data_IF_330232535350
#
_entry.id   IF_330232535350
#
_cell.length_a   1.000
_cell.length_b   1.000
_cell.length_c   1.000
_cell.angle_alpha   90.00
_cell.angle_beta   90.00
_cell.angle_gamma   90.00
#
_symmetry.space_group_name_H-M   'P 1'
#
loop_
_entity.id
_entity.type
_entity.pdbx_description
1 polymer ?
#
# COMPACT_ATOMS: atom_id res chain seq x y z
N UNK A 1 11.19 6.90 38.57
CA UNK A 1 9.66 6.76 38.39
C UNK A 1 9.16 7.10 37.44
N UNK A 2 7.95 6.53 36.91
CA UNK A 2 7.65 6.51 35.40
C UNK A 2 6.26 7.60 35.69
N UNK A 3 6.24 8.21 34.37
CA UNK A 3 4.98 8.81 33.66
C UNK A 3 5.87 8.68 32.15
N UNK A 4 6.62 8.01 31.60
CA UNK A 4 6.58 7.60 30.42
C UNK A 4 5.14 7.00 29.40
N UNK A 5 3.97 7.51 30.36
CA UNK A 5 2.81 6.82 29.83
C UNK A 5 1.45 7.18 29.93
N UNK A 6 1.62 8.89 29.48
CA UNK A 6 1.04 9.73 28.95
C UNK A 6 0.67 10.84 27.91
N UNK A 7 2.09 10.46 27.22
CA UNK A 7 2.08 11.63 25.90
C UNK A 7 1.90 11.09 24.58
N UNK A 8 1.06 9.47 24.17
CA UNK A 8 1.10 8.90 22.69
C UNK A 8 -0.43 8.39 23.00
N UNK A 9 -1.09 9.24 23.26
CA UNK A 9 -2.66 8.80 22.93
C UNK A 9 -2.96 9.76 21.67
N UNK A 10 -2.42 10.76 21.54
CA UNK A 10 -2.02 12.10 20.87
C UNK A 10 -0.51 12.17 20.02
N UNK A 11 -0.27 11.41 19.52
CA UNK A 11 0.69 11.53 18.25
C UNK A 11 -0.43 11.89 16.96
N UNK A 12 -0.32 13.13 16.52
CA UNK A 12 -0.54 13.75 15.54
C UNK A 12 0.44 12.92 14.31
N UNK A 13 -0.03 11.64 13.94
CA UNK A 13 0.48 11.39 12.66
C UNK A 13 0.08 12.46 11.68
N UNK A 14 1.39 13.06 11.63
CA UNK A 14 0.98 14.25 10.03
C UNK A 14 0.01 13.37 8.84
N UNK A 15 -1.48 14.46 8.63
CA UNK A 15 -2.04 13.76 7.41
C UNK A 15 -1.33 14.22 6.10
N UNK A 16 -0.24 12.72 5.98
CA UNK A 16 0.24 13.51 4.99
C UNK A 16 -0.41 13.23 3.66
N UNK A 17 -0.77 14.33 3.11
CA UNK A 17 -1.91 14.50 2.00
C UNK A 17 -1.35 13.53 0.64
N UNK A 18 -0.12 13.79 0.29
CA UNK A 18 0.59 13.09 -0.57
C UNK A 18 0.65 11.26 0.14
N UNK A 19 0.19 10.57 1.06
CA UNK A 19 0.59 9.32 1.30
C UNK A 19 -0.70 9.69 1.41
N UNK A 20 -1.80 9.63 1.61
CA UNK A 20 -3.27 9.85 1.66
C UNK A 20 -4.18 9.87 0.19
N UNK A 21 -3.31 10.60 -0.36
CA UNK A 21 -3.79 10.76 -2.27
C UNK A 21 -3.46 9.78 -2.72
N UNK A 22 -1.84 9.11 -2.56
CA UNK A 22 -1.53 8.16 -2.86
C UNK A 22 -2.17 6.73 -2.66
N UNK A 23 -2.54 6.79 -1.47
CA UNK A 23 -3.87 5.40 -0.82
C UNK A 23 -5.48 5.33 -1.74
N UNK A 24 -5.46 6.35 -1.88
CA UNK A 24 -6.47 6.51 -2.48
C UNK A 24 -6.40 6.39 -3.97
N UNK A 25 -5.65 6.66 -4.40
CA UNK A 25 -4.73 5.88 -6.05
C UNK A 25 -4.95 5.11 -6.39
N UNK A 26 -4.07 4.57 -5.26
CA UNK A 26 -4.04 2.25 -5.33
C UNK A 26 -4.97 1.71 -5.01
N UNK A 27 -6.08 2.38 -4.27
CA UNK A 27 -7.24 1.66 -4.12
C UNK A 27 -8.05 2.00 -5.21
N UNK A 28 -8.16 2.99 -6.12
CA UNK A 28 -8.83 2.94 -7.43
C UNK A 28 -8.34 2.13 -8.02
N UNK A 29 -6.67 2.08 -8.14
CA UNK A 29 -6.32 1.01 -9.41
C UNK A 29 -6.76 -0.42 -8.81
N UNK A 30 -6.81 -1.12 -7.36
CA UNK A 30 -7.34 -1.93 -7.23
C UNK A 30 -8.64 -2.06 -7.79
N UNK A 31 -9.58 -1.69 -7.88
CA UNK A 31 -11.20 -1.04 -8.12
C UNK A 31 -11.09 -1.87 -9.48
N UNK A 32 -9.99 -1.23 -9.95
CA UNK A 32 -10.16 -1.47 -11.60
C UNK A 32 -9.35 -3.14 -12.31
N UNK A 33 -8.41 -3.09 -11.26
CA UNK A 33 -8.42 -4.97 -11.31
C UNK A 33 -9.42 -5.68 -11.01
N UNK A 34 -10.23 -5.21 -10.26
CA UNK A 34 -11.17 -6.41 -10.06
C UNK A 34 -12.57 -6.24 -10.48
N UNK A 35 -13.23 -4.71 -11.61
CA UNK A 35 -13.82 -4.46 -12.52
C UNK A 35 -13.50 -4.99 -14.02
N UNK A 36 -12.18 -5.58 -13.76
CA UNK A 36 -11.58 -5.70 -15.20
C UNK A 36 -12.71 -6.59 -15.88
N UNK A 37 -12.97 -6.79 -16.94
CA UNK A 37 -13.98 -7.84 -17.35
C UNK A 37 -12.54 -8.72 -18.84
N UNK A 38 -11.12 -8.53 -18.89
CA UNK A 38 -10.56 -9.01 -20.11
C UNK A 38 -9.02 -8.80 -19.14
N UNK A 39 -9.00 -10.19 -19.47
CA UNK A 39 -7.86 -10.61 -18.45
C UNK A 39 -6.52 -9.69 -18.82
N UNK A 40 -6.34 -9.29 -19.81
CA UNK A 40 -5.27 -8.20 -20.09
C UNK A 40 -5.27 -7.68 -19.72
N UNK A 41 -6.29 -6.49 -19.71
CA UNK A 41 -6.70 -5.61 -18.79
C UNK A 41 -6.40 -5.57 -17.21
N UNK A 42 -6.64 -6.85 -16.80
CA UNK A 42 -6.50 -7.10 -15.20
C UNK A 42 -5.30 -6.91 -15.11
N UNK A 43 -4.50 -8.03 -16.02
CA UNK A 43 -2.70 -8.19 -15.92
C UNK A 43 -2.20 -6.56 -16.03
N UNK A 44 -2.59 -5.44 -16.66
CA UNK A 44 -2.14 -4.27 -16.82
C UNK A 44 -2.60 -3.59 -15.42
N UNK A 45 -4.07 -3.48 -15.04
CA UNK A 45 -4.37 -2.72 -13.91
C UNK A 45 -3.12 -3.65 -12.53
N UNK A 46 -2.97 -4.67 -12.55
CA UNK A 46 -2.13 -5.27 -11.85
C UNK A 46 -1.09 -5.37 -11.95
N UNK A 47 -0.43 -5.33 -12.63
CA UNK A 47 1.02 -4.39 -13.07
C UNK A 47 1.59 -2.64 -12.22
N UNK A 48 0.51 -2.50 -12.81
CA UNK A 48 0.46 -0.79 -12.28
C UNK A 48 0.11 -0.81 -10.23
N UNK A 49 -0.75 -1.65 -10.16
CA UNK A 49 -1.17 -1.49 -8.62
C UNK A 49 -0.05 -1.88 -7.66
N UNK A 50 0.95 -3.25 -8.72
CA UNK A 50 2.01 -3.21 -7.84
C UNK A 50 3.02 -2.23 -7.74
N UNK A 51 3.40 -1.87 -9.21
CA UNK A 51 4.71 -0.52 -9.30
C UNK A 51 3.55 0.70 -8.32
N UNK A 52 2.62 0.91 -7.89
CA UNK A 52 2.13 1.87 -7.30
C UNK A 52 2.50 1.48 -5.45
N UNK A 53 2.52 0.25 -5.33
CA UNK A 53 2.27 -0.46 -3.92
C UNK A 53 4.00 -0.24 -3.50
N UNK A 54 4.99 -0.22 -4.44
CA UNK A 54 6.13 -0.51 -4.45
C UNK A 54 6.73 0.84 -3.72
N UNK A 55 6.10 1.93 -4.62
CA UNK A 55 6.78 3.56 -4.58
C UNK A 55 5.88 3.70 -3.12
N UNK A 56 4.33 3.27 -2.74
CA UNK A 56 3.85 3.80 -1.49
C UNK A 56 4.96 3.39 0.07
N UNK A 57 5.70 2.18 -0.27
CA UNK A 57 6.63 1.35 0.68
C UNK A 57 7.81 2.34 0.97
N UNK A 58 8.19 3.07 -0.43
CA UNK A 58 9.27 3.99 -0.24
C UNK A 58 8.90 4.78 0.21
N UNK A 59 7.69 5.55 -0.01
CA UNK A 59 7.06 6.82 0.52
C UNK A 59 7.01 6.17 2.34
N UNK A 60 6.50 5.77 2.72
CA UNK A 60 6.66 5.49 4.08
C UNK A 60 7.38 4.96 4.83
N UNK A 61 8.86 4.50 3.91
CA UNK A 61 9.91 4.21 4.48
C UNK A 61 10.51 6.12 4.88
N UNK A 62 10.50 6.67 3.99
CA UNK A 62 11.39 8.23 4.01
C UNK A 62 10.61 9.22 4.52
N UNK A 63 9.05 8.70 4.81
CA UNK A 63 8.35 9.41 6.40
C UNK A 63 8.22 8.24 7.56
N UNK A 64 8.94 7.34 7.58
CA UNK A 64 9.37 6.96 8.89
C UNK A 64 8.18 6.68 9.46
N UNK A 65 7.33 6.18 8.77
CA UNK A 65 5.83 6.21 9.08
C UNK A 65 5.80 4.54 10.23
N UNK A 66 4.66 4.39 10.93
CA UNK A 66 4.96 3.32 12.01
C UNK A 66 4.84 2.18 11.74
N UNK A 67 5.47 1.14 12.47
CA UNK A 67 5.03 0.01 11.82
C UNK A 67 3.67 -0.42 11.70
N UNK A 68 2.99 -0.41 12.90
CA UNK A 68 1.32 -0.19 12.10
C UNK A 68 0.84 0.00 10.99
N UNK A 69 1.33 0.52 9.75
CA UNK A 69 1.28 1.17 8.67
C UNK A 69 2.08 0.37 7.49
N UNK A 70 3.43 0.11 7.95
CA UNK A 70 4.25 -0.32 6.99
C UNK A 70 4.30 -1.80 7.18
N UNK A 71 3.86 -2.14 7.95
CA UNK A 71 4.00 -4.19 8.32
C UNK A 71 2.40 -4.58 7.45
N UNK A 72 1.69 -4.08 7.43
CA UNK A 72 0.45 -4.84 6.72
C UNK A 72 0.74 -4.23 5.23
N UNK A 73 1.32 -3.24 4.79
CA UNK A 73 1.62 -2.72 3.36
C UNK A 73 2.49 -3.73 3.25
N UNK A 74 3.64 -4.28 3.55
CA UNK A 74 4.93 -4.68 3.55
C UNK A 74 4.35 -6.15 2.96
N UNK A 75 3.32 -7.12 3.92
CA UNK A 75 3.21 -8.37 4.19
C UNK A 75 2.08 -8.25 2.41
N UNK A 76 1.51 -7.39 2.39
CA UNK A 76 0.52 -7.09 1.15
C UNK A 76 1.17 -6.98 -0.26
N UNK A 77 2.24 -6.27 -0.61
CA UNK A 77 2.99 -6.40 -1.47
C UNK A 77 3.86 -7.62 -1.07
N UNK A 78 4.30 -8.19 -0.87
CA UNK A 78 4.46 -9.31 -0.47
C UNK A 78 3.58 -11.23 -1.34
N UNK A 79 2.68 -10.91 -0.48
CA UNK A 79 1.63 -11.56 -1.33
C UNK A 79 0.80 -11.02 -2.85
N UNK A 80 1.18 -10.03 -2.97
CA UNK A 80 0.57 -9.55 -4.34
C UNK A 80 1.81 -9.89 -5.42
N UNK A 81 2.86 -9.39 -5.03
CA UNK A 81 4.09 -10.10 -5.93
C UNK A 81 3.83 -12.03 -6.46
N UNK A 82 3.89 -12.74 -5.29
CA UNK A 82 3.06 -14.72 -5.44
C UNK A 82 2.20 -14.42 -6.69
N UNK A 83 1.13 -13.73 -6.20
CA UNK A 83 -0.15 -13.48 -7.25
C UNK A 83 0.46 -13.21 -8.56
N UNK A 84 1.32 -12.49 -8.78
CA UNK A 84 1.74 -11.60 -10.17
C UNK A 84 1.88 -13.24 -11.11
N UNK A 85 3.21 -13.65 -10.15
CA UNK A 85 3.26 -15.50 -11.30
C UNK A 85 2.04 -16.01 -11.56
N UNK A 86 1.56 -16.34 -10.27
CA UNK A 86 -0.12 -16.77 -10.90
C UNK A 86 -1.09 -16.39 -12.02
N UNK A 87 -0.71 -14.92 -12.83
CA UNK A 87 -1.48 -14.79 -13.12
C UNK A 87 -0.94 -14.36 -14.68
N UNK A 88 0.59 -14.31 -14.80
CA UNK A 88 1.13 -14.57 -15.94
C UNK A 88 1.57 -15.65 -16.48
N UNK A 89 1.14 -16.77 -15.33
CA UNK A 89 1.61 -18.01 -15.85
C UNK A 89 0.51 -18.93 -17.17
N UNK A 90 -0.43 -18.42 -17.43
CA UNK A 90 -1.71 -19.24 -17.75
C UNK A 90 -1.83 -18.53 -19.67
#
# INVERSE_FOLDING_TARGET
>A
MIIAHQRLRDAPIPVNEDLSAFHRQMRRTADHVISARSDDKRRRYFGQLLEELEIYQEKLRIWQAPPQVTEPVHRLAGMLHKYQHALTDS
#
